data_IF_688058143360
#
_entry.id   IF_688058143360
#
_cell.length_a   1.000
_cell.length_b   1.000
_cell.length_c   1.000
_cell.angle_alpha   90.00
_cell.angle_beta   90.00
_cell.angle_gamma   90.00
#
_symmetry.space_group_name_H-M   'P 1'
#
loop_
_entity.id
_entity.type
_entity.pdbx_description
1 polymer ?
#
# COMPACT_ATOMS: atom_id res chain seq x y z
N UNK A 1 -8.07 22.23 12.30
CA UNK A 1 -8.82 21.22 11.51
C UNK A 1 -7.97 20.26 10.75
N UNK A 2 -7.85 19.08 11.10
CA UNK A 2 -6.72 18.09 10.58
C UNK A 2 -7.05 18.41 8.83
N UNK A 3 -5.82 18.40 8.26
CA UNK A 3 -6.33 18.36 6.80
C UNK A 3 -6.47 16.97 5.97
N UNK A 4 -7.71 16.69 6.19
CA UNK A 4 -7.79 15.41 5.67
C UNK A 4 -7.67 15.23 4.28
N UNK A 5 -8.35 16.07 2.95
CA UNK A 5 -8.53 16.30 2.12
C UNK A 5 -6.79 15.99 1.15
N UNK A 6 -5.72 16.50 1.86
CA UNK A 6 -4.57 16.60 1.50
C UNK A 6 -3.91 15.33 1.97
N UNK A 7 -4.12 14.67 3.31
CA UNK A 7 -3.76 13.57 3.83
C UNK A 7 -4.24 12.39 2.72
N UNK A 8 -5.49 12.32 2.04
CA UNK A 8 -6.03 11.48 1.02
C UNK A 8 -5.60 11.46 -0.23
N UNK A 9 -5.29 13.21 -0.51
CA UNK A 9 -4.54 13.12 -1.61
C UNK A 9 -3.09 13.19 -2.01
N UNK A 10 -2.05 12.86 -0.55
CA UNK A 10 -0.79 12.68 -0.33
C UNK A 10 -0.74 11.12 -0.66
N UNK A 11 -1.71 10.45 0.36
CA UNK A 11 -2.25 8.60 0.40
C UNK A 11 -2.39 7.92 -1.03
N UNK A 12 -2.87 8.82 -1.63
CA UNK A 12 -3.47 8.12 -3.14
C UNK A 12 -2.10 8.22 -4.13
N UNK A 13 -1.91 9.26 -3.78
CA UNK A 13 -0.80 9.47 -4.56
C UNK A 13 0.67 8.76 -4.04
N UNK A 14 1.38 8.01 -2.79
CA UNK A 14 1.48 7.24 -2.50
C UNK A 14 1.05 5.89 -2.58
N UNK A 15 -0.20 5.58 -2.68
CA UNK A 15 -0.73 4.27 -3.20
C UNK A 15 -0.79 4.12 -4.84
N UNK A 16 -0.40 5.04 -5.50
CA UNK A 16 -0.33 4.38 -7.18
C UNK A 16 1.07 4.06 -6.89
N UNK A 17 2.14 4.19 -6.46
CA UNK A 17 3.62 3.85 -6.44
C UNK A 17 3.27 2.56 -5.65
N UNK A 18 2.48 2.64 -4.34
CA UNK A 18 2.38 1.09 -4.13
C UNK A 18 1.90 0.07 -4.92
N UNK A 19 1.00 0.61 -5.79
CA UNK A 19 -0.14 -0.70 -6.10
C UNK A 19 1.14 -1.05 -7.71
N UNK A 20 1.77 -0.32 -8.21
CA UNK A 20 2.73 -0.65 -9.32
C UNK A 20 3.78 -1.25 -8.74
N UNK A 21 4.56 -0.89 -7.50
CA UNK A 21 5.79 -2.22 -6.48
C UNK A 21 4.53 -3.41 -6.23
N UNK A 22 3.47 -3.42 -5.94
CA UNK A 22 2.47 -4.75 -5.45
C UNK A 22 1.97 -5.47 -6.69
N UNK A 23 1.68 -4.94 -7.71
CA UNK A 23 1.43 -5.15 -9.26
C UNK A 23 2.58 -6.78 -9.55
N UNK A 24 3.75 -5.50 -9.46
CA UNK A 24 4.51 -6.44 -10.57
C UNK A 24 5.31 -7.50 -9.15
N UNK A 25 4.98 -7.24 -7.98
CA UNK A 25 5.66 -8.47 -6.77
C UNK A 25 4.44 -9.50 -6.82
N UNK A 26 3.07 -8.99 -6.78
CA UNK A 26 2.22 -10.46 -7.17
C UNK A 26 2.04 -11.33 -8.64
N UNK A 27 3.02 -10.76 -9.99
CA UNK A 27 3.24 -11.23 -10.79
C UNK A 27 4.67 -12.43 -10.57
N UNK A 28 5.33 -11.84 -10.10
CA UNK A 28 6.50 -12.30 -9.57
C UNK A 28 6.19 -13.92 -8.37
N UNK A 29 5.39 -12.94 -7.30
CA UNK A 29 5.12 -14.07 -6.40
C UNK A 29 3.66 -15.33 -7.28
N UNK A 30 3.00 -14.80 -8.13
CA UNK A 30 2.26 -16.20 -8.79
C UNK A 30 3.02 -17.32 -9.49
N UNK A 31 4.59 -16.31 -9.85
CA UNK A 31 5.24 -17.53 -10.60
C UNK A 31 5.07 -19.01 -9.96
N UNK A 32 5.62 -18.73 -8.37
CA UNK A 32 5.84 -19.64 -7.59
C UNK A 32 5.16 -20.78 -7.13
N UNK A 33 3.53 -20.03 -7.53
CA UNK A 33 2.24 -20.84 -7.23
C UNK A 33 1.57 -21.16 -7.82
N UNK A 34 1.92 -20.72 -9.31
CA UNK A 34 1.53 -21.16 -10.69
C UNK A 34 0.97 -22.94 -11.25
N UNK A 35 1.97 -23.36 -10.50
CA UNK A 35 1.60 -25.08 -10.92
C UNK A 35 0.67 -25.64 -9.59
N UNK A 36 0.74 -25.49 -8.13
CA UNK A 36 -0.47 -25.67 -7.61
C UNK A 36 -1.64 -24.93 -8.00
N UNK A 37 -1.87 -23.95 -8.53
CA UNK A 37 -3.21 -23.16 -8.95
C UNK A 37 -3.57 -24.27 -10.16
N UNK A 38 -2.85 -24.45 -10.93
CA UNK A 38 -3.16 -24.92 -12.01
C UNK A 38 -3.56 -26.07 -11.67
N UNK A 39 -2.71 -27.43 -10.89
CA UNK A 39 -3.60 -28.36 -10.46
C UNK A 39 -4.49 -28.34 -9.49
N UNK A 40 -4.94 -27.30 -9.07
CA UNK A 40 -6.22 -26.87 -7.97
C UNK A 40 -7.55 -26.81 -9.25
N UNK A 41 -7.13 -26.19 -10.48
CA UNK A 41 -8.31 -25.81 -11.18
C UNK A 41 -8.59 -26.77 -12.21
N UNK A 42 -7.31 -27.66 -12.70
CA UNK A 42 -7.51 -28.77 -13.37
C UNK A 42 -8.44 -29.61 -13.32
N UNK A 43 -9.37 -29.81 -11.89
CA UNK A 43 -10.17 -30.55 -11.97
C UNK A 43 -11.48 -29.81 -11.77
N UNK A 44 -11.89 -28.42 -11.98
CA UNK A 44 -12.60 -27.96 -11.72
C UNK A 44 -14.00 -27.34 -13.59
N UNK A 45 -15.02 -27.65 -13.09
CA UNK A 45 -15.55 -27.55 -14.34
C UNK A 45 -15.66 -25.85 -14.86
N UNK A 46 -15.31 -25.96 -16.08
CA UNK A 46 -15.04 -24.54 -16.52
C UNK A 46 -16.05 -23.91 -17.28
N UNK A 47 -16.25 -22.66 -17.71
CA UNK A 47 -17.43 -22.78 -18.65
C UNK A 47 -16.92 -22.59 -20.36
N UNK A 48 -18.07 -23.62 -21.15
CA UNK A 48 -17.83 -23.31 -22.45
C UNK A 48 -17.38 -22.61 -23.14
N UNK A 49 -15.93 -23.10 -23.73
CA UNK A 49 -15.07 -22.88 -24.55
C UNK A 49 -13.97 -22.19 -23.86
N UNK A 50 -13.46 -22.10 -22.87
CA UNK A 50 -12.64 -21.70 -21.89
C UNK A 50 -11.61 -22.75 -21.33
N UNK A 51 -10.02 -22.57 -21.71
CA UNK A 51 -8.96 -23.12 -21.17
C UNK A 51 -8.57 -22.87 -19.86
N UNK A 52 -7.97 -24.00 -19.53
CA UNK A 52 -7.16 -23.48 -17.86
C UNK A 52 -6.48 -22.52 -17.98
N UNK A 53 -5.60 -22.14 -19.02
CA UNK A 53 -4.60 -21.98 -19.40
C UNK A 53 -5.36 -19.74 -19.24
N UNK A 54 -6.28 -19.97 -19.74
CA UNK A 54 -7.02 -18.32 -20.02
C UNK A 54 -7.80 -18.02 -18.76
N UNK A 55 -8.59 -19.15 -17.98
CA UNK A 55 -8.68 -18.80 -16.69
C UNK A 55 -7.76 -18.04 -15.70
N UNK A 56 -6.57 -18.86 -15.90
CA UNK A 56 -5.37 -18.60 -14.94
C UNK A 56 -4.86 -16.81 -15.41
N UNK A 57 -4.67 -16.88 -16.38
CA UNK A 57 -4.47 -15.53 -16.91
C UNK A 57 -5.35 -14.24 -16.88
N UNK A 58 -6.32 -14.39 -17.03
CA UNK A 58 -7.19 -13.63 -16.57
C UNK A 58 -7.77 -13.30 -15.04
N UNK A 59 -7.47 -14.21 -14.29
CA UNK A 59 -7.54 -13.96 -12.31
C UNK A 59 -5.85 -13.25 -12.71
N UNK A 60 -4.82 -13.34 -12.97
CA UNK A 60 -3.96 -12.80 -12.67
C UNK A 60 -3.97 -11.22 -13.02
N UNK A 61 -4.33 -11.23 -14.67
CA UNK A 61 -5.31 -9.81 -14.78
C UNK A 61 -6.28 -9.04 -13.98
N UNK A 62 -7.19 -10.14 -13.32
CA UNK A 62 -8.32 -9.43 -12.39
C UNK A 62 -7.20 -8.68 -11.36
N UNK A 63 -6.47 -9.59 -10.85
CA UNK A 63 -5.90 -9.54 -9.18
C UNK A 63 -4.99 -8.11 -9.23
N UNK A 64 -4.05 -8.06 -10.52
CA UNK A 64 -3.25 -6.92 -10.96
C UNK A 64 -3.97 -5.99 -10.74
N UNK A 65 -5.35 -5.65 -11.39
CA UNK A 65 -6.32 -4.66 -11.43
C UNK A 65 -6.52 -4.47 -10.13
N UNK A 66 -7.44 -4.96 -9.51
CA UNK A 66 -8.08 -4.87 -7.96
C UNK A 66 -7.17 -4.68 -7.33
N UNK A 67 -5.90 -5.33 -6.95
CA UNK A 67 -4.75 -4.87 -6.23
C UNK A 67 -4.19 -3.78 -6.47
N UNK A 68 -3.93 -2.60 -7.58
CA UNK A 68 -3.31 -1.40 -8.67
C UNK A 68 -4.64 -0.35 -7.46
N UNK A 69 -6.25 -1.07 -7.80
CA UNK A 69 -6.76 0.48 -7.61
C UNK A 69 -7.68 -0.15 -6.05
N UNK A 70 -7.37 -0.87 -5.52
CA UNK A 70 -6.95 -1.24 -4.11
C UNK A 70 -6.20 -0.94 -3.10
N UNK A 71 -4.49 -0.31 -3.63
CA UNK A 71 -3.98 0.22 -2.81
C UNK A 71 -4.04 1.85 -3.44
N UNK A 72 -4.77 2.31 -4.37
CA UNK A 72 -4.85 4.06 -4.15
C UNK A 72 -6.15 4.31 -3.03
N UNK A 73 -7.37 2.84 -3.03
CA UNK A 73 -8.16 3.46 -2.17
C UNK A 73 -7.65 3.39 -0.90
N UNK A 74 -6.76 2.35 -0.73
CA UNK A 74 -6.53 2.30 0.80
C UNK A 74 -5.16 3.17 1.10
N UNK A 75 -4.55 3.48 0.51
CA UNK A 75 -3.61 4.65 0.42
C UNK A 75 -4.41 5.85 0.74
N UNK A 76 -5.31 5.98 0.01
CA UNK A 76 -6.20 7.23 0.58
C UNK A 76 -6.40 7.37 2.12
N UNK A 77 -7.25 6.26 2.22
CA UNK A 77 -7.56 5.98 4.02
C UNK A 77 -6.59 6.25 4.72
N UNK A 78 -5.55 5.61 4.43
CA UNK A 78 -4.35 5.60 5.60
C UNK A 78 -3.74 6.88 5.39
N UNK A 79 -3.64 7.59 4.23
CA UNK A 79 -3.03 8.95 4.10
C UNK A 79 -4.12 10.04 5.41
N UNK A 80 -5.27 9.64 4.71
CA UNK A 80 -6.62 10.61 6.26
C UNK A 80 -5.66 9.89 7.73
N UNK A 81 -5.87 8.94 7.76
CA UNK A 81 -5.45 8.42 9.05
C UNK A 81 -4.02 9.21 9.51
N UNK A 82 -2.92 9.17 8.78
CA UNK A 82 -1.60 9.08 8.71
C UNK A 82 -1.76 11.32 9.31
N UNK A 83 -3.01 11.92 8.46
CA UNK A 83 -3.13 13.38 8.74
C UNK A 83 -3.78 13.97 10.39
N UNK A 84 -4.49 12.65 10.53
CA UNK A 84 -5.29 12.42 11.98
C UNK A 84 -4.15 12.56 13.00
N UNK A 85 -3.02 11.34 13.10
CA UNK A 85 -1.89 11.11 13.67
C UNK A 85 -0.72 11.64 14.09
N UNK A 86 -0.52 12.18 12.81
CA UNK A 86 1.21 12.68 12.54
C UNK A 86 1.55 13.95 13.63
N UNK A 87 0.43 14.93 14.22
CA UNK A 87 0.92 15.84 14.95
C UNK A 87 0.85 15.16 16.67
N UNK A 88 0.12 14.31 16.43
CA UNK A 88 -0.32 13.55 17.92
C UNK A 88 0.61 12.80 18.99
N UNK A 89 1.24 11.91 17.88
CA UNK A 89 2.85 11.12 18.29
C UNK A 89 4.07 11.18 17.64
N UNK A 90 4.09 12.66 16.76
CA UNK A 90 5.16 11.80 16.02
C UNK A 90 5.89 13.22 16.06
N UNK A 91 5.83 14.76 16.71
CA UNK A 91 6.21 15.84 16.82
C UNK A 91 7.99 16.15 16.66
N UNK A 92 8.54 15.37 17.04
CA UNK A 92 9.74 15.96 16.99
C UNK A 92 10.54 15.45 15.46
N UNK A 93 10.01 14.91 14.99
CA UNK A 93 10.65 14.47 13.43
C UNK A 93 10.12 15.18 12.14
N UNK A 94 10.71 14.97 11.22
CA UNK A 94 10.18 15.41 10.02
C UNK A 94 9.47 14.74 9.07
N UNK A 95 8.34 15.62 8.66
CA UNK A 95 7.57 14.54 7.75
C UNK A 95 7.99 13.50 7.11
N UNK A 96 8.60 12.92 6.79
CA UNK A 96 9.16 11.98 5.72
C UNK A 96 9.68 11.09 7.07
N UNK A 97 10.08 11.49 8.20
CA UNK A 97 10.54 10.45 8.77
C UNK A 97 9.33 10.17 9.34
N UNK A 98 8.15 10.77 9.72
CA UNK A 98 7.05 10.71 10.48
C UNK A 98 6.12 9.22 9.51
N UNK A 99 6.66 9.23 8.30
CA UNK A 99 6.18 8.74 6.94
C UNK A 99 6.58 7.68 7.28
N UNK A 100 7.72 7.09 7.47
CA UNK A 100 8.34 5.94 6.82
C UNK A 100 8.26 5.44 8.49
N UNK A 101 8.11 5.61 10.18
CA UNK A 101 7.62 5.13 11.73
C UNK A 101 6.43 4.84 10.66
N UNK A 102 5.51 4.89 10.42
CA UNK A 102 4.00 5.03 9.77
C UNK A 102 3.94 3.79 8.69
N UNK A 103 5.18 3.37 7.90
CA UNK A 103 5.21 2.72 6.95
C UNK A 103 5.67 1.33 7.96
N UNK A 104 6.41 1.79 8.60
CA UNK A 104 7.09 0.39 9.45
C UNK A 104 6.10 -0.40 10.35
N UNK A 105 5.01 0.98 10.98
CA UNK A 105 3.97 -0.25 11.70
C UNK A 105 2.99 -0.85 10.79
N UNK A 106 2.43 -0.06 9.41
CA UNK A 106 1.62 -0.61 8.60
C UNK A 106 2.44 -2.24 8.10
N UNK A 107 3.71 -2.30 7.72
CA UNK A 107 4.39 -3.64 7.91
C UNK A 107 4.26 -4.48 9.04
N UNK A 108 4.50 -3.88 9.85
CA UNK A 108 3.98 -4.96 10.90
C UNK A 108 2.95 -5.42 11.17
N UNK A 109 1.79 -4.93 11.24
CA UNK A 109 0.38 -5.18 10.97
C UNK A 109 0.67 -6.15 9.45
N UNK A 110 1.11 -5.89 8.77
CA UNK A 110 1.19 -7.05 7.67
C UNK A 110 1.94 -8.14 7.35
N UNK A 111 2.76 -8.07 8.72
CA UNK A 111 3.40 -9.59 9.09
C UNK A 111 2.28 -10.27 9.53
N UNK A 112 1.39 -9.58 9.96
CA UNK A 112 0.64 -10.82 10.94
C UNK A 112 -1.08 -11.28 10.06
N UNK A 113 -1.21 -10.47 8.54
CA UNK A 113 -2.02 -11.38 7.87
C UNK A 113 -1.49 -12.41 7.55
N UNK A 114 -0.05 -12.28 7.26
CA UNK A 114 0.60 -13.59 6.29
C UNK A 114 1.13 -14.59 7.10
N UNK A 115 0.79 -14.90 8.61
CA UNK A 115 1.17 -16.01 9.51
C UNK A 115 -0.47 -16.85 8.82
N UNK A 116 -1.43 -17.04 8.12
CA UNK A 116 -2.23 -17.47 7.10
C UNK A 116 -1.72 -18.58 6.02
N UNK A 117 -0.45 -17.88 5.87
CA UNK A 117 -0.25 -18.01 4.09
C UNK A 117 0.81 -19.27 3.97
N UNK A 118 1.09 -20.05 5.12
CA UNK A 118 2.73 -20.80 4.88
C UNK A 118 2.03 -21.88 3.89
N UNK A 119 0.93 -22.21 4.02
CA UNK A 119 0.54 -23.62 3.06
C UNK A 119 1.34 -23.15 1.86
N UNK A 120 1.86 -21.76 1.38
CA UNK A 120 2.29 -21.80 0.17
C UNK A 120 3.74 -21.81 0.24
N UNK A 121 4.61 -21.79 0.99
CA UNK A 121 5.94 -22.23 1.00
C UNK A 121 6.64 -21.37 2.02
N UNK A 122 7.40 -21.34 2.45
CA UNK A 122 8.67 -20.67 3.33
C UNK A 122 9.27 -19.50 2.66
N UNK A 123 9.38 -19.69 1.42
CA UNK A 123 10.10 -18.97 0.24
C UNK A 123 9.25 -18.03 0.00
N UNK A 124 7.96 -18.46 -0.45
CA UNK A 124 6.84 -17.55 -0.71
C UNK A 124 6.45 -16.37 0.55
N UNK A 125 6.13 -17.13 1.75
CA UNK A 125 6.18 -15.98 2.92
C UNK A 125 7.19 -15.38 3.08
N UNK A 126 8.51 -15.72 2.88
CA UNK A 126 9.77 -14.99 2.63
C UNK A 126 9.92 -13.35 1.86
N UNK A 127 9.92 -13.94 0.53
CA UNK A 127 9.41 -12.94 -0.38
C UNK A 127 8.35 -12.16 -0.01
N UNK A 128 7.14 -12.28 -0.01
CA UNK A 128 5.98 -11.66 0.55
C UNK A 128 6.61 -10.81 1.79
N UNK A 129 7.25 -10.86 2.59
CA UNK A 129 7.15 -10.23 4.10
C UNK A 129 8.88 -9.47 3.39
N UNK A 130 9.45 -9.18 2.76
CA UNK A 130 10.67 -8.46 1.96
C UNK A 130 9.72 -7.43 1.26
N UNK A 131 9.18 -8.01 0.17
CA UNK A 131 8.52 -6.74 -0.91
C UNK A 131 7.29 -5.67 0.25
N UNK A 132 6.51 -6.96 0.90
CA UNK A 132 5.69 -5.50 2.18
C UNK A 132 6.88 -4.59 2.73
N UNK A 133 7.90 -5.37 3.31
CA UNK A 133 9.07 -4.07 3.86
C UNK A 133 9.40 -2.96 3.06
N UNK A 134 9.79 -3.35 1.98
CA UNK A 134 9.68 -2.36 1.22
C UNK A 134 8.79 -1.62 0.62
N UNK A 135 7.59 -1.95 -0.04
CA UNK A 135 6.24 -0.99 -0.44
C UNK A 135 5.78 0.03 0.96
N UNK A 136 6.06 -1.01 1.89
CA UNK A 136 5.60 -0.09 2.95
C UNK A 136 6.03 1.26 3.29
N UNK A 137 7.65 0.97 3.33
CA UNK A 137 8.92 2.01 3.44
C UNK A 137 8.25 3.29 2.43
N UNK A 138 8.61 3.04 0.89
CA UNK A 138 8.72 3.77 -0.13
C UNK A 138 6.96 4.35 0.07
N UNK A 139 5.79 3.60 0.77
CA UNK A 139 4.84 4.33 0.93
C UNK A 139 5.10 5.59 1.49
N UNK A 140 5.23 5.34 2.90
CA UNK A 140 5.26 5.67 4.23
C UNK A 140 6.28 7.06 3.63
N UNK A 141 7.59 6.93 3.01
CA UNK A 141 8.69 8.10 3.03
C UNK A 141 7.24 8.58 1.98
N UNK A 142 6.80 8.47 0.40
CA UNK A 142 6.34 9.20 -0.10
C UNK A 142 5.07 9.66 0.30
N UNK A 143 4.57 8.92 1.05
CA UNK A 143 3.10 9.80 1.78
C UNK A 143 3.54 11.27 3.04
N UNK A 144 4.64 11.35 3.59
CA UNK A 144 5.61 11.67 4.44
C UNK A 144 5.63 13.30 3.46
N UNK A 145 6.61 12.76 2.64
CA UNK A 145 6.72 13.79 1.51
C UNK A 145 5.78 14.42 0.94
N UNK A 146 5.02 13.53 0.25
CA UNK A 146 3.81 14.68 -0.36
C UNK A 146 2.78 15.08 0.75
N UNK A 147 3.12 14.84 2.01
CA UNK A 147 1.93 15.52 2.76
C UNK A 147 2.46 16.81 3.25
N UNK A 148 1.60 18.24 2.90
CA UNK A 148 1.63 19.29 2.89
C UNK A 148 0.87 19.59 4.59
N UNK A 149 1.27 19.56 4.88
CA UNK A 149 0.24 20.34 6.30
C UNK A 149 0.17 21.72 6.54
N UNK A 150 -1.24 22.01 6.53
CA UNK A 150 -1.73 23.75 6.75
C UNK A 150 -0.32 24.48 7.83
N UNK A 151 0.20 25.43 7.16
CA UNK A 151 0.58 26.25 7.63
C UNK A 151 -0.39 27.46 8.69
N UNK A 152 -0.27 27.40 9.90
CA UNK A 152 -0.80 28.25 11.10
C UNK A 152 -0.53 29.75 10.20
N UNK A 153 -1.44 30.28 9.97
CA UNK A 153 -1.31 31.50 9.59
C UNK A 153 -0.36 32.19 10.71
N UNK A 154 0.55 32.79 10.41
CA UNK A 154 1.19 33.50 11.14
C UNK A 154 0.67 35.02 11.22
N UNK A 155 0.48 35.47 12.87
CA UNK A 155 -0.34 36.92 12.93
C UNK A 155 0.61 38.06 12.03
N UNK A 156 -0.24 38.53 11.76
CA UNK A 156 0.44 39.98 10.81
C UNK A 156 0.97 40.62 11.66
N UNK A 157 1.92 41.19 11.68
CA UNK A 157 3.04 41.95 12.83
C UNK A 157 1.65 43.31 12.82
N UNK A 158 1.64 43.65 13.80
CA UNK A 158 0.41 44.79 14.26
C UNK A 158 1.35 46.52 13.24
N UNK A 159 1.03 46.68 12.08
CA UNK A 159 0.71 48.26 11.63
C UNK A 159 1.25 49.10 12.75
N UNK A 160 2.31 49.26 13.04
CA UNK A 160 2.85 50.73 13.69
C UNK A 160 2.45 51.68 12.65
N UNK A 161 1.17 52.42 13.10
CA UNK A 161 0.89 53.91 12.59
C UNK A 161 1.62 54.61 13.69
N UNK A 162 3.14 55.34 12.79
CA UNK A 162 3.16 56.94 13.18
C UNK A 162 2.09 57.86 13.00
#
# INVERSE_FOLDING_TARGET
MADYGRGAKAGAIAGVVLGVIEAIGYVALFSFIMDSIRTAVQGTTLPAGLTVDQVISATLYALVIFTFVGSIILGAILGVIFAAVHNKYMTSKSLPMRGIVFGIILWLIGIGFNIGNFSYGTTYVAVSVILGLVASLIYGYLLGHFFKPKQASQPTPPTSTM
#
